data_IF_992401428152
#
_entry.id   IF_992401428152
#
_cell.length_a   1.000
_cell.length_b   1.000
_cell.length_c   1.000
_cell.angle_alpha   90.00
_cell.angle_beta   90.00
_cell.angle_gamma   90.00
#
_symmetry.space_group_name_H-M   'P 1'
#
loop_
_entity.id
_entity.type
_entity.pdbx_description
1 polymer ?
#
# COMPACT_ATOMS: atom_id res chain seq x y z
N UNK A 1 12.66 45.86 -20.38
CA UNK A 1 13.07 44.50 -20.37
C UNK A 1 13.69 44.61 -18.57
N UNK A 2 13.38 44.10 -17.39
CA UNK A 2 14.47 43.68 -16.47
C UNK A 2 14.05 42.44 -16.03
N UNK A 3 14.86 41.51 -15.69
CA UNK A 3 15.05 40.07 -15.42
C UNK A 3 14.83 39.74 -13.78
N UNK A 4 13.49 38.83 -13.80
CA UNK A 4 13.17 38.06 -12.84
C UNK A 4 14.09 36.74 -12.78
N UNK A 5 14.66 37.27 -11.23
CA UNK A 5 15.37 36.28 -10.87
C UNK A 5 14.74 35.17 -10.09
N UNK A 6 14.52 33.61 -9.89
CA UNK A 6 14.09 32.83 -8.79
C UNK A 6 13.99 32.86 -7.73
N UNK A 7 12.52 33.22 -7.11
CA UNK A 7 12.62 33.27 -5.53
C UNK A 7 13.14 31.59 -5.27
N UNK A 8 13.87 31.28 -4.85
CA UNK A 8 14.04 30.26 -4.02
C UNK A 8 13.18 29.94 -2.57
N UNK A 9 11.55 29.48 -2.18
CA UNK A 9 11.07 29.32 -1.85
C UNK A 9 11.57 27.88 -0.90
N UNK A 10 12.72 28.18 -0.09
CA UNK A 10 13.26 27.26 1.54
C UNK A 10 12.33 27.16 2.29
N UNK A 11 11.43 25.68 1.93
CA UNK A 11 10.70 25.34 3.29
C UNK A 11 11.28 24.90 4.02
N UNK A 12 10.78 25.95 5.37
CA UNK A 12 11.44 25.29 6.41
C UNK A 12 11.35 23.78 6.79
N UNK A 13 12.51 23.76 7.44
CA UNK A 13 12.38 21.85 7.74
C UNK A 13 11.22 21.64 8.74
N UNK A 14 10.76 20.41 8.58
CA UNK A 14 9.85 19.99 9.22
C UNK A 14 10.10 19.43 10.99
N UNK A 15 9.58 19.81 12.15
CA UNK A 15 10.53 19.56 13.20
C UNK A 15 10.94 18.28 13.89
N UNK A 16 10.98 17.12 12.68
CA UNK A 16 11.62 15.82 12.70
C UNK A 16 12.64 15.62 12.16
N UNK A 17 13.52 16.78 11.42
CA UNK A 17 14.41 16.53 10.53
C UNK A 17 15.24 16.64 11.40
N UNK A 18 15.65 16.49 13.19
CA UNK A 18 16.77 16.50 13.70
C UNK A 18 17.19 14.86 14.12
N UNK A 19 19.12 14.75 13.93
CA UNK A 19 19.10 13.81 13.99
C UNK A 19 18.43 12.62 15.19
N UNK A 20 18.20 13.13 16.38
CA UNK A 20 17.60 12.53 17.49
C UNK A 20 15.81 12.14 16.86
N UNK A 21 15.40 13.35 16.26
CA UNK A 21 14.21 12.82 15.68
C UNK A 21 13.62 11.69 14.76
N UNK A 22 14.96 11.40 13.51
CA UNK A 22 15.18 10.44 12.85
C UNK A 22 15.55 9.36 13.06
N UNK A 23 16.33 9.29 14.59
CA UNK A 23 16.83 8.22 14.76
C UNK A 23 15.37 7.52 15.79
N UNK A 24 14.65 8.56 16.46
CA UNK A 24 12.92 7.54 16.49
C UNK A 24 12.49 7.57 16.21
N UNK A 25 12.05 7.75 14.67
CA UNK A 25 11.22 7.25 13.84
C UNK A 25 11.60 6.55 12.94
N UNK A 26 13.16 6.18 13.17
CA UNK A 26 13.77 4.99 12.03
C UNK A 26 14.00 3.45 13.58
N UNK A 27 13.78 3.97 14.82
CA UNK A 27 13.69 2.77 15.59
C UNK A 27 12.61 2.06 15.71
N UNK A 28 11.41 2.13 14.27
CA UNK A 28 10.46 0.96 14.34
C UNK A 28 11.19 -0.15 13.32
N UNK A 29 12.47 0.18 12.68
CA UNK A 29 13.32 -0.30 12.36
C UNK A 29 14.12 -1.46 13.03
N UNK A 30 14.04 -1.50 14.51
CA UNK A 30 14.61 -2.21 15.58
C UNK A 30 13.17 -2.58 16.37
N UNK A 31 12.24 -2.29 16.40
CA UNK A 31 11.29 -2.56 17.57
C UNK A 31 10.87 -3.83 16.62
N UNK A 32 10.33 -4.90 17.79
CA UNK A 32 10.19 -5.93 17.70
C UNK A 32 8.88 -6.05 16.66
N UNK A 33 8.98 -6.98 15.82
CA UNK A 33 7.83 -6.93 14.56
C UNK A 33 6.75 -7.31 15.17
N UNK A 34 5.73 -6.49 15.17
CA UNK A 34 4.13 -6.89 15.54
C UNK A 34 3.47 -7.74 14.49
N UNK A 35 2.60 -8.72 14.66
CA UNK A 35 1.72 -9.17 13.93
C UNK A 35 1.25 -9.08 12.22
N UNK A 36 1.40 -7.87 12.63
CA UNK A 36 0.47 -7.05 11.03
C UNK A 36 1.61 -7.18 10.52
N UNK A 37 3.16 -5.74 10.74
CA UNK A 37 4.10 -5.88 9.70
C UNK A 37 4.86 -7.33 9.33
N UNK A 38 4.90 -8.20 10.19
CA UNK A 38 5.27 -9.51 9.44
C UNK A 38 4.29 -10.38 8.27
N UNK A 39 3.28 -10.08 8.79
CA UNK A 39 2.37 -10.47 8.08
C UNK A 39 2.29 -9.39 6.31
N UNK A 40 2.64 -8.29 6.21
CA UNK A 40 3.01 -7.85 5.24
C UNK A 40 4.31 -8.14 4.74
N UNK A 41 4.96 -7.70 5.42
CA UNK A 41 6.49 -8.34 5.01
C UNK A 41 6.77 -9.84 4.14
N UNK A 42 6.07 -10.84 5.19
CA UNK A 42 6.12 -12.46 4.77
C UNK A 42 5.34 -11.92 3.04
N UNK A 43 3.67 -11.55 2.96
CA UNK A 43 3.29 -11.37 1.61
C UNK A 43 3.76 -10.80 0.35
N UNK A 44 4.78 -9.52 1.20
CA UNK A 44 5.78 -9.05 -0.24
C UNK A 44 6.87 -9.82 0.09
N UNK A 45 7.50 -10.67 0.48
CA UNK A 45 8.86 -11.42 0.32
C UNK A 45 8.40 -12.86 -0.23
N UNK A 46 7.49 -13.25 -0.96
CA UNK A 46 6.60 -14.15 -0.94
C UNK A 46 6.65 -14.02 -2.34
N UNK A 47 8.17 -13.70 -3.87
CA UNK A 47 7.86 -14.31 -5.06
C UNK A 47 8.04 -15.88 -4.97
N UNK A 48 7.79 -16.40 -6.16
CA UNK A 48 8.54 -17.75 -6.74
C UNK A 48 9.57 -17.59 -6.60
N UNK A 49 9.75 -18.76 -5.49
CA UNK A 49 10.94 -19.74 -5.66
C UNK A 49 11.09 -20.36 -4.20
N UNK A 50 10.95 -21.57 -3.88
CA UNK A 50 11.02 -22.28 -2.81
C UNK A 50 12.63 -22.50 -2.49
N UNK A 51 13.16 -22.65 -1.41
CA UNK A 51 14.80 -22.52 -0.80
C UNK A 51 15.46 -21.84 -0.55
N UNK A 52 15.29 -20.39 -1.19
CA UNK A 52 16.53 -19.16 -1.09
C UNK A 52 15.77 -18.06 -0.45
N UNK A 53 16.59 -17.42 1.18
CA UNK A 53 16.25 -16.32 1.62
C UNK A 53 16.59 -15.33 0.24
N UNK A 54 15.17 -14.17 0.59
CA UNK A 54 15.73 -13.08 -0.32
C UNK A 54 16.92 -12.29 -0.18
N UNK A 55 17.26 -11.58 -1.04
CA UNK A 55 18.45 -10.68 -0.67
C UNK A 55 18.01 -9.88 0.06
N UNK A 56 19.30 -9.31 1.05
CA UNK A 56 19.20 -8.51 2.16
C UNK A 56 18.62 -7.26 1.92
N UNK A 57 19.19 -6.12 0.27
CA UNK A 57 17.93 -5.10 -0.07
C UNK A 57 16.69 -5.26 0.23
N UNK A 58 15.68 -6.97 -0.69
CA UNK A 58 14.41 -7.39 -0.52
C UNK A 58 14.44 -6.96 0.88
N UNK A 59 14.80 -7.77 1.70
CA UNK A 59 14.26 -7.72 3.04
C UNK A 59 13.71 -6.85 3.87
N UNK A 60 15.12 -5.43 3.17
CA UNK A 60 15.04 -3.80 3.90
C UNK A 60 14.37 -3.19 3.87
N UNK A 61 13.85 -3.55 1.89
CA UNK A 61 12.68 -2.88 0.90
C UNK A 61 11.26 -3.03 1.79
N UNK A 62 11.38 -4.40 1.41
CA UNK A 62 9.90 -5.19 2.41
C UNK A 62 9.95 -5.01 3.37
N UNK A 63 10.32 -4.48 4.55
CA UNK A 63 10.67 -3.90 5.79
C UNK A 63 9.85 -2.37 5.60
N UNK A 64 10.39 -1.24 4.61
CA UNK A 64 10.41 0.20 4.69
C UNK A 64 9.23 0.12 4.54
N UNK A 65 8.57 -0.72 3.00
CA UNK A 65 7.58 -0.78 2.78
C UNK A 65 6.69 -0.97 3.91
N UNK A 66 6.72 -2.07 4.75
CA UNK A 66 5.69 -1.88 5.67
C UNK A 66 5.36 -0.84 6.54
N UNK A 67 5.90 -0.10 7.10
CA UNK A 67 6.62 1.00 7.99
C UNK A 67 5.64 2.71 7.05
N UNK A 68 6.05 2.02 5.74
CA UNK A 68 5.54 3.27 4.82
C UNK A 68 4.11 3.30 4.90
N UNK A 69 3.72 1.28 4.52
CA UNK A 69 2.12 1.61 4.31
C UNK A 69 1.17 1.53 5.65
N UNK A 70 2.01 1.39 6.71
CA UNK A 70 1.36 1.51 7.98
C UNK A 70 1.31 2.49 8.79
N UNK A 71 1.95 4.23 8.07
CA UNK A 71 2.62 5.21 8.05
C UNK A 71 3.10 5.59 9.84
N UNK A 72 4.28 4.63 9.81
CA UNK A 72 5.10 4.53 10.94
C UNK A 72 6.08 5.38 10.17
N UNK A 73 6.57 5.17 9.30
CA UNK A 73 7.17 6.19 8.06
C UNK A 73 6.37 7.14 7.61
N UNK A 74 5.95 8.54 7.73
CA UNK A 74 5.43 9.41 7.27
C UNK A 74 5.31 9.94 5.76
N UNK A 75 4.11 10.57 5.53
CA UNK A 75 4.37 11.07 3.97
C UNK A 75 5.68 12.31 4.11
N UNK A 76 6.40 12.80 2.96
CA UNK A 76 7.60 13.68 3.46
C UNK A 76 8.52 13.74 4.54
N UNK A 77 8.48 12.36 5.33
CA UNK A 77 9.95 11.91 5.54
C UNK A 77 10.90 11.85 4.89
N UNK A 78 12.21 12.34 5.26
CA UNK A 78 13.32 11.21 4.49
C UNK A 78 14.17 10.42 5.26
N UNK A 79 14.36 9.68 4.44
CA UNK A 79 15.12 8.46 4.40
C UNK A 79 16.52 8.57 4.48
N UNK A 80 17.94 8.33 5.05
CA UNK A 80 19.10 8.25 4.87
C UNK A 80 19.74 6.98 4.53
N UNK A 81 20.21 6.75 3.62
CA UNK A 81 21.04 5.84 3.57
C UNK A 81 21.95 5.36 4.80
N UNK A 82 22.45 6.44 5.41
CA UNK A 82 23.72 6.12 6.71
C UNK A 82 22.82 6.00 7.69
N UNK A 83 21.62 6.79 8.20
CA UNK A 83 20.99 6.43 9.52
C UNK A 83 20.11 5.37 9.41
N UNK A 84 19.85 4.37 8.03
CA UNK A 84 19.34 3.34 7.87
C UNK A 84 20.19 1.80 7.70
N UNK A 85 21.57 2.25 7.15
CA UNK A 85 22.75 1.48 7.08
C UNK A 85 22.93 1.12 9.12
N UNK A 86 23.43 2.64 9.90
CA UNK A 86 23.85 2.46 11.03
C UNK A 86 23.03 1.45 12.25
N UNK A 87 21.64 1.85 11.98
CA UNK A 87 20.67 1.17 12.82
C UNK A 87 20.46 -0.37 12.27
N UNK A 88 20.81 -0.76 11.10
CA UNK A 88 20.60 -2.42 10.47
C UNK A 88 21.80 -3.17 10.68
N UNK A 89 22.85 -2.30 10.97
CA UNK A 89 24.58 -2.84 11.03
C UNK A 89 24.81 -3.32 9.32
N UNK A 90 24.19 -2.89 9.03
CA UNK A 90 24.79 -2.98 7.07
C UNK A 90 25.37 -2.38 6.70
N UNK A 91 25.97 -2.60 5.39
CA UNK A 91 26.93 -1.63 4.58
C UNK A 91 25.76 -0.62 3.70
N UNK A 92 26.23 0.60 3.45
CA UNK A 92 25.72 1.06 2.64
C UNK A 92 24.80 1.03 1.42
N UNK A 93 25.33 -0.35 0.83
CA UNK A 93 24.89 -0.72 -0.64
C UNK A 93 23.67 -1.64 -0.51
N UNK A 94 23.40 -2.43 0.33
CA UNK A 94 22.11 -2.77 0.51
C UNK A 94 21.07 -2.48 0.93
N UNK A 95 21.15 -0.91 1.50
CA UNK A 95 20.38 0.09 2.01
C UNK A 95 19.98 1.38 0.18
N UNK A 96 20.62 1.61 -0.35
CA UNK A 96 20.95 1.90 -1.39
C UNK A 96 20.02 1.87 -2.78
N UNK A 97 20.10 -0.25 -2.61
CA UNK A 97 19.17 -0.82 -3.63
C UNK A 97 17.84 -0.84 -2.92
N UNK A 98 17.77 -0.93 -1.96
CA UNK A 98 16.35 -1.40 -0.77
C UNK A 98 15.22 0.05 -0.88
N UNK A 99 16.35 1.21 -0.94
CA UNK A 99 15.74 2.57 -1.54
C UNK A 99 15.21 2.88 -3.33
N UNK A 100 16.06 1.94 -3.89
CA UNK A 100 15.38 1.96 -5.94
C UNK A 100 14.76 0.89 -5.67
N UNK A 101 14.47 -0.01 -4.83
CA UNK A 101 13.18 -1.10 -4.98
C UNK A 101 12.06 -0.32 -4.68
N UNK A 102 12.48 0.78 -3.33
CA UNK A 102 10.80 1.69 -3.43
C UNK A 102 10.55 2.65 -3.65
N UNK A 103 11.41 3.05 -4.69
CA UNK A 103 11.21 4.35 -5.62
C UNK A 103 10.79 4.00 -6.70
N UNK A 104 11.18 2.53 -7.50
CA UNK A 104 9.92 1.77 -8.50
C UNK A 104 8.59 1.76 -8.20
N UNK A 105 8.35 1.07 -7.23
CA UNK A 105 7.50 1.32 -6.21
C UNK A 105 6.68 2.02 -6.00
N UNK A 106 6.93 3.01 -6.06
CA UNK A 106 6.55 4.65 -5.90
C UNK A 106 6.60 4.79 -4.43
N UNK A 107 6.98 4.41 -3.19
CA UNK A 107 6.50 4.53 -2.32
C UNK A 107 7.76 5.63 -1.16
N UNK A 108 8.68 6.31 -2.45
CA UNK A 108 9.65 7.15 -2.01
C UNK A 108 9.77 7.79 -3.52
N UNK A 109 10.28 8.89 -3.53
CA UNK A 109 10.46 9.84 -4.49
C UNK A 109 12.22 10.39 -4.37
N UNK A 110 12.99 10.04 -4.88
CA UNK A 110 14.28 10.90 -4.95
C UNK A 110 14.67 12.13 -5.56
N UNK A 111 15.11 12.71 -4.32
CA UNK A 111 15.32 14.05 -5.15
C UNK A 111 17.13 14.54 -5.43
N UNK A 112 17.32 14.98 -6.22
CA UNK A 112 19.34 15.25 -5.87
C UNK A 112 19.58 16.24 -5.02
N UNK A 113 20.17 15.65 -4.60
CA UNK A 113 20.91 16.51 -3.00
C UNK A 113 20.35 16.24 -1.67
N UNK A 114 19.13 15.66 -1.97
CA UNK A 114 18.10 15.31 -0.23
C UNK A 114 17.36 13.71 -0.22
N UNK A 115 18.32 13.08 -0.90
CA UNK A 115 17.70 11.80 -0.73
C UNK A 115 16.65 11.31 -0.75
N UNK A 116 15.70 9.53 -0.36
CA UNK A 116 14.77 9.53 -0.65
C UNK A 116 13.80 10.13 0.10
N UNK A 117 12.55 10.76 -0.03
CA UNK A 117 11.15 11.26 0.25
C UNK A 117 10.07 10.53 0.71
N UNK A 118 9.73 9.49 1.61
CA UNK A 118 8.50 9.41 1.63
C UNK A 118 7.42 9.82 0.69
N UNK A 119 6.48 8.77 -0.32
CA UNK A 119 5.40 10.48 -0.85
C UNK A 119 3.92 10.31 -0.35
N UNK A 120 3.37 10.99 -0.64
CA UNK A 120 2.31 11.78 0.00
C UNK A 120 1.14 10.98 -0.97
N UNK A 121 -0.15 10.38 -0.54
CA UNK A 121 -0.94 9.96 -1.38
C UNK A 121 -2.24 11.28 -1.99
N UNK A 122 -2.08 11.55 -3.20
CA UNK A 122 -2.94 12.24 -3.89
C UNK A 122 -4.01 11.88 -4.77
N UNK A 123 -5.24 12.69 -4.55
CA UNK A 123 -6.50 12.25 -5.23
C UNK A 123 -6.20 11.89 -6.64
N UNK A 124 -5.60 12.19 -7.16
CA UNK A 124 -5.38 12.07 -8.82
C UNK A 124 -4.64 10.90 -8.99
N UNK A 125 -3.45 10.58 -8.27
CA UNK A 125 -2.54 9.38 -8.67
C UNK A 125 -3.63 8.34 -7.71
N UNK A 126 -4.38 8.25 -7.00
CA UNK A 126 -5.38 7.09 -6.24
C UNK A 126 -6.29 6.99 -6.98
N UNK A 127 -6.99 8.08 -8.09
CA UNK A 127 -7.86 7.45 -9.26
C UNK A 127 -6.97 6.69 -10.21
N UNK A 128 -6.46 7.04 -10.86
CA UNK A 128 -5.81 6.63 -11.86
C UNK A 128 -5.17 5.16 -11.34
N UNK A 129 -4.68 4.42 -9.90
CA UNK A 129 -4.21 3.39 -9.83
C UNK A 129 -5.48 2.59 -9.47
N UNK A 130 -6.70 3.41 -8.67
CA UNK A 130 -7.65 2.62 -8.76
C UNK A 130 -8.54 1.59 -10.22
N UNK A 131 -8.48 2.75 -11.06
CA UNK A 131 -8.77 2.25 -12.27
C UNK A 131 -8.09 1.08 -12.93
N UNK A 132 -6.45 1.20 -13.46
CA UNK A 132 -5.80 0.08 -13.24
C UNK A 132 -6.52 -1.15 -12.09
N UNK A 133 -6.01 -1.10 -11.18
CA UNK A 133 -6.35 -2.22 -10.46
C UNK A 133 -7.95 -2.97 -10.54
N UNK A 134 -8.45 -2.51 -11.09
CA UNK A 134 -10.41 -2.00 -10.77
C UNK A 134 -10.01 -3.60 -12.38
N UNK A 135 -9.36 -2.73 -13.34
CA UNK A 135 -9.44 -3.64 -14.95
C UNK A 135 -8.30 -4.46 -14.68
N UNK A 136 -7.23 -4.68 -14.15
CA UNK A 136 -6.62 -6.00 -14.19
C UNK A 136 -7.70 -6.71 -13.00
N UNK A 137 -8.18 -6.53 -11.87
CA UNK A 137 -8.70 -7.08 -10.85
C UNK A 137 -10.00 -7.72 -11.60
N UNK A 138 -10.52 -7.34 -13.08
CA UNK A 138 -11.32 -7.82 -13.91
C UNK A 138 -11.15 -9.17 -14.29
N UNK A 139 -9.78 -8.89 -15.24
CA UNK A 139 -9.39 -10.15 -15.77
C UNK A 139 -9.14 -11.13 -14.70
N UNK A 140 -8.30 -10.89 -13.66
CA UNK A 140 -7.64 -11.73 -12.97
C UNK A 140 -9.04 -12.70 -12.16
N UNK A 141 -10.64 -12.13 -11.95
CA UNK A 141 -11.23 -12.83 -11.97
C UNK A 141 -11.70 -13.84 -12.54
N UNK A 142 -11.82 -13.32 -13.85
CA UNK A 142 -12.71 -14.19 -15.05
C UNK A 142 -11.93 -15.53 -15.30
N UNK A 143 -10.19 -15.01 -15.35
CA UNK A 143 -9.32 -16.18 -15.41
C UNK A 143 -9.70 -17.44 -14.51
N UNK A 144 -9.23 -16.93 -12.79
CA UNK A 144 -9.15 -17.86 -12.00
C UNK A 144 -10.59 -18.58 -11.25
N UNK A 145 -11.23 -17.55 -12.34
CA UNK A 145 -12.94 -18.36 -12.02
C UNK A 145 -13.08 -19.61 -12.99
N UNK A 146 -12.17 -19.00 -14.03
CA UNK A 146 -12.91 -20.44 -15.29
C UNK A 146 -11.58 -21.64 -15.12
N UNK A 147 -10.16 -21.18 -14.90
CA UNK A 147 -9.44 -22.07 -14.43
C UNK A 147 -9.29 -22.58 -12.93
N UNK A 148 -9.35 -22.31 -12.20
CA UNK A 148 -9.18 -22.41 -10.74
C UNK A 148 -9.69 -22.49 -9.48
N UNK A 149 -11.47 -22.82 -9.85
CA UNK A 149 -12.33 -22.16 -9.00
C UNK A 149 -12.40 -23.24 -7.95
N UNK A 150 -12.12 -24.28 -8.09
CA UNK A 150 -11.64 -25.24 -6.51
C UNK A 150 -10.98 -24.08 -5.57
N UNK A 151 -9.58 -24.05 -5.65
CA UNK A 151 -8.42 -23.07 -5.41
C UNK A 151 -9.57 -21.84 -4.60
N UNK A 152 -9.89 -21.06 -5.89
CA UNK A 152 -10.64 -20.14 -5.26
C UNK A 152 -11.28 -20.06 -4.03
N UNK A 153 -12.52 -21.09 -3.99
CA UNK A 153 -13.06 -21.44 -2.81
C UNK A 153 -12.32 -22.02 -1.67
N UNK A 154 -11.28 -22.50 -2.11
CA UNK A 154 -10.18 -22.39 -0.79
C UNK A 154 -9.82 -21.27 0.17
N UNK A 155 -9.38 -20.64 -1.07
CA UNK A 155 -8.39 -18.96 -0.59
C UNK A 155 -9.81 -17.90 0.34
N UNK A 156 -11.45 -18.08 -0.11
CA UNK A 156 -12.23 -17.66 0.25
C UNK A 156 -12.73 -18.34 1.61
N UNK A 157 -12.64 -19.44 1.97
CA UNK A 157 -13.32 -20.36 3.35
C UNK A 157 -11.44 -19.79 4.20
N UNK A 158 -10.50 -20.25 4.01
CA UNK A 158 -9.51 -19.53 4.45
C UNK A 158 -9.70 -18.28 5.02
N UNK A 159 -9.86 -17.09 4.29
CA UNK A 159 -9.33 -15.84 4.44
C UNK A 159 -10.49 -14.90 4.72
N UNK A 160 -11.54 -15.08 4.44
CA UNK A 160 -13.28 -14.56 4.71
C UNK A 160 -13.44 -14.79 6.29
N UNK A 161 -12.86 -15.81 6.93
CA UNK A 161 -12.91 -16.19 8.50
C UNK A 161 -12.06 -15.08 9.10
N UNK A 162 -10.89 -15.02 8.68
CA UNK A 162 -9.90 -14.23 9.49
C UNK A 162 -9.83 -12.59 9.22
N UNK A 163 -10.63 -12.17 7.92
CA UNK A 163 -11.14 -10.88 7.31
C UNK A 163 -12.33 -10.48 8.55
N UNK A 164 -13.44 -11.30 8.93
CA UNK A 164 -14.40 -11.08 9.77
C UNK A 164 -13.80 -10.67 10.98
N UNK A 165 -13.13 -11.83 11.20
CA UNK A 165 -12.39 -11.59 12.66
C UNK A 165 -11.44 -10.33 13.03
N UNK A 166 -10.62 -10.04 12.20
CA UNK A 166 -10.05 -8.35 12.17
C UNK A 166 -11.24 -7.28 12.10
N UNK A 167 -12.29 -7.27 11.18
CA UNK A 167 -12.93 -6.30 11.51
C UNK A 167 -13.81 -5.78 12.61
N UNK A 168 -13.60 -6.49 13.58
CA UNK A 168 -14.01 -6.79 15.01
C UNK A 168 -12.65 -6.09 16.24
N UNK A 169 -11.43 -6.21 15.40
CA UNK A 169 -10.11 -5.76 16.42
C UNK A 169 -10.10 -4.99 15.93
N UNK A 170 -9.23 -4.22 15.02
CA UNK A 170 -9.04 -2.63 14.72
C UNK A 170 -9.32 -2.43 13.10
N UNK A 171 -9.14 -1.38 12.32
CA UNK A 171 -9.54 -0.91 10.82
C UNK A 171 -8.32 -1.18 10.22
N UNK A 172 -6.65 -1.10 10.72
CA UNK A 172 -5.59 -1.78 10.37
C UNK A 172 -5.33 -2.84 10.37
N UNK A 173 -6.27 -3.65 11.19
CA UNK A 173 -5.53 -5.38 11.27
C UNK A 173 -7.06 -5.59 9.82
N UNK A 174 -8.09 -5.22 9.94
CA UNK A 174 -8.89 -5.33 9.07
C UNK A 174 -8.06 -5.21 7.80
N UNK A 175 -7.63 -4.06 7.13
CA UNK A 175 -6.88 -3.82 5.88
C UNK A 175 -5.65 -4.23 5.52
N UNK A 176 -4.95 -4.81 7.00
CA UNK A 176 -4.18 -5.69 6.30
C UNK A 176 -4.72 -7.07 6.03
N UNK A 177 -5.93 -7.72 6.63
CA UNK A 177 -6.06 -9.33 5.93
C UNK A 177 -6.71 -8.75 5.44
N UNK A 178 -7.37 -7.73 4.56
CA UNK A 178 -7.82 -7.91 3.39
C UNK A 178 -6.94 -7.45 2.28
N UNK A 179 -5.41 -7.04 2.44
CA UNK A 179 -4.67 -6.75 1.55
C UNK A 179 -4.14 -8.13 1.01
N UNK A 180 -4.40 -9.02 2.44
CA UNK A 180 -3.07 -10.39 2.29
C UNK A 180 -4.53 -12.06 1.99
N UNK A 181 -5.58 -11.31 1.68
CA UNK A 181 -6.78 -12.02 1.16
C UNK A 181 -7.11 -11.66 -0.45
N UNK A 182 -6.48 -9.83 -0.95
CA UNK A 182 -6.75 -9.90 -2.51
C UNK A 182 -5.45 -10.72 -3.32
N UNK A 183 -4.12 -10.59 -2.12
CA UNK A 183 -2.86 -11.10 -3.26
C UNK A 183 -3.10 -12.80 -3.00
N UNK A 184 -3.36 -13.44 -2.13
CA UNK A 184 -4.22 -14.59 -2.09
C UNK A 184 -4.95 -14.84 -3.53
N UNK A 185 -5.73 -14.45 -4.35
CA UNK A 185 -6.34 -14.47 -4.53
C UNK A 185 -5.59 -14.10 -5.83
N UNK A 186 -4.86 -13.24 -5.94
CA UNK A 186 -4.16 -12.57 -7.40
C UNK A 186 -2.74 -13.94 -7.61
N UNK A 187 -2.75 -14.62 -6.48
CA UNK A 187 -1.03 -16.27 -6.80
C UNK A 187 -1.91 -16.55 -7.22
N UNK A 188 -3.61 -17.23 -7.50
CA UNK A 188 -4.09 -18.02 -7.81
C UNK A 188 -3.80 -17.90 -9.94
N UNK A 189 -3.68 -16.54 -10.42
CA UNK A 189 -3.68 -16.48 -11.70
C UNK A 189 -2.44 -16.79 -12.42
N UNK A 190 -3.11 -17.57 -13.44
CA UNK A 190 -1.51 -18.36 -14.23
C UNK A 190 -1.10 -17.01 -15.05
N UNK A 191 -1.86 -16.36 -15.44
CA UNK A 191 -1.50 -14.58 -16.12
C UNK A 191 -0.31 -13.80 -15.28
N UNK A 192 0.99 -14.20 -15.23
CA UNK A 192 2.35 -13.36 -14.04
C UNK A 192 1.87 -12.16 -14.79
N UNK A 193 1.43 -11.49 -16.08
CA UNK A 193 1.36 -9.57 -16.16
C UNK A 193 0.47 -9.07 -15.07
N UNK A 194 -0.51 -9.89 -15.37
CA UNK A 194 -1.65 -9.34 -14.33
C UNK A 194 -1.56 -9.54 -12.76
N UNK A 195 -0.47 -10.60 -12.17
CA UNK A 195 -0.44 -10.39 -10.89
C UNK A 195 0.81 -9.79 -10.86
N UNK A 196 1.94 -9.99 -11.82
CA UNK A 196 3.09 -8.94 -11.55
C UNK A 196 2.35 -7.76 -11.52
N UNK A 197 1.41 -6.71 -11.89
CA UNK A 197 1.00 -5.79 -12.68
C UNK A 197 -0.08 -5.18 -10.95
N UNK A 198 -0.80 -6.32 -10.32
CA UNK A 198 -1.63 -6.16 -9.11
C UNK A 198 -0.71 -6.02 -8.07
N UNK A 199 0.43 -6.85 -8.11
CA UNK A 199 1.51 -6.63 -6.90
C UNK A 199 2.74 -5.52 -7.06
N UNK A 200 2.82 -4.73 -8.25
CA UNK A 200 3.04 -3.31 -8.15
C UNK A 200 2.41 -2.50 -7.51
N UNK A 201 1.56 -2.34 -7.74
CA UNK A 201 0.68 -1.05 -7.12
C UNK A 201 0.21 -1.84 -6.03
N UNK A 202 0.19 -2.88 -5.15
CA UNK A 202 -0.24 -3.73 -3.66
C UNK A 202 -0.19 -2.61 -2.68
N UNK A 203 1.29 -2.57 -2.76
CA UNK A 203 1.41 -1.53 -1.50
C UNK A 203 1.20 -0.18 -1.40
N UNK A 204 0.76 0.55 -2.38
CA UNK A 204 0.35 2.05 -2.37
C UNK A 204 -1.09 1.72 -2.38
N UNK A 205 -1.82 0.86 -2.84
CA UNK A 205 -3.70 0.50 -2.82
C UNK A 205 -3.47 -0.07 -1.38
N UNK A 206 -2.84 -0.57 -0.37
CA UNK A 206 -2.31 -1.36 0.83
C UNK A 206 -2.82 0.27 1.92
N UNK A 207 -1.52 1.18 1.38
CA UNK A 207 -1.24 2.71 1.85
C UNK A 207 -2.69 3.38 2.08
N UNK A 208 -3.31 3.18 0.83
CA UNK A 208 -4.76 4.09 0.55
C UNK A 208 -5.88 3.54 1.16
N UNK A 209 -6.35 2.25 1.39
CA UNK A 209 -7.16 1.48 1.61
C UNK A 209 -6.90 1.23 3.63
N UNK A 210 -6.16 1.13 4.27
CA UNK A 210 -5.76 1.86 5.57
C UNK A 210 -5.69 3.32 5.90
N UNK A 211 -5.81 4.02 4.82
CA UNK A 211 -6.38 5.89 4.97
C UNK A 211 -7.65 5.55 5.12
N UNK A 212 -8.33 5.01 4.32
CA UNK A 212 -9.74 5.35 3.95
C UNK A 212 -10.09 4.57 5.13
N UNK A 213 -10.05 3.75 5.42
CA UNK A 213 -10.66 2.89 6.50
C UNK A 213 -10.72 3.30 7.89
N UNK A 214 -9.38 3.83 8.39
CA UNK A 214 -8.77 4.36 9.84
C UNK A 214 -9.39 5.40 10.00
N UNK A 215 -9.98 6.33 8.83
CA UNK A 215 -10.56 7.91 9.02
C UNK A 215 -12.28 7.04 9.11
N UNK A 216 -13.27 6.21 8.46
CA UNK A 216 -14.16 6.22 8.78
C UNK A 216 -14.18 4.69 9.11
N UNK A 217 -13.80 4.08 9.97
CA UNK A 217 -13.84 3.13 10.74
C UNK A 217 -15.28 2.15 10.83
N UNK A 218 -16.44 2.99 11.67
CA UNK A 218 -18.00 2.92 11.29
C UNK A 218 -18.40 1.82 9.81
N UNK A 219 -17.96 2.13 8.85
CA UNK A 219 -17.97 1.10 7.55
C UNK A 219 -17.07 0.11 7.16
N UNK A 220 -16.00 -0.35 8.04
CA UNK A 220 -15.59 -1.46 7.71
C UNK A 220 -16.73 -2.64 7.67
N UNK A 221 -17.81 -3.20 8.44
CA UNK A 221 -18.99 -3.66 8.65
C UNK A 221 -19.12 -3.73 7.36
N UNK A 222 -19.67 -2.65 6.19
CA UNK A 222 -20.34 -2.34 5.24
C UNK A 222 -19.08 -3.34 3.66
N UNK A 223 -17.77 -2.87 4.49
CA UNK A 223 -16.90 -3.75 3.29
C UNK A 223 -16.64 -4.94 3.56
N UNK A 224 -17.17 -5.75 4.71
CA UNK A 224 -17.17 -7.19 5.12
C UNK A 224 -18.50 -7.42 4.13
N UNK A 225 -19.68 -6.96 4.43
CA UNK A 225 -20.58 -7.63 3.16
C UNK A 225 -20.09 -7.49 1.87
N UNK A 226 -19.69 -6.44 1.72
CA UNK A 226 -19.21 -6.66 0.13
C UNK A 226 -18.03 -8.03 -0.32
N UNK A 227 -17.28 -8.17 0.51
CA UNK A 227 -16.28 -9.11 0.74
C UNK A 227 -17.28 -10.70 0.38
N UNK A 228 -18.55 -10.68 1.63
CA UNK A 228 -19.61 -11.74 1.19
C UNK A 228 -20.32 -11.88 -0.07
N UNK A 229 -20.96 -10.89 -0.39
CA UNK A 229 -21.65 -10.63 -1.54
C UNK A 229 -20.86 -10.93 -3.12
N UNK A 230 -19.05 -10.79 -2.51
CA UNK A 230 -18.53 -11.41 -3.97
C UNK A 230 -18.26 -12.84 -3.72
N UNK A 231 -18.19 -13.32 -2.35
CA UNK A 231 -17.91 -14.55 -1.98
C UNK A 231 -19.20 -15.49 -2.83
N UNK A 232 -20.15 -14.90 -2.27
CA UNK A 232 -21.80 -15.43 -3.29
C UNK A 232 -21.38 -15.64 -4.38
N UNK A 233 -21.25 -14.75 -5.80
CA UNK A 233 -20.96 -14.79 -6.76
C UNK A 233 -20.03 -15.75 -7.53
N UNK A 234 -19.07 -15.52 -6.32
CA UNK A 234 -17.76 -16.44 -7.33
C UNK A 234 -18.20 -17.95 -6.89
N UNK A 235 -18.87 -18.11 -5.85
CA UNK A 235 -19.61 -19.65 -5.71
C UNK A 235 -20.61 -20.31 -6.60
N UNK A 236 -21.45 -19.69 -7.02
CA UNK A 236 -22.09 -19.66 -8.04
C UNK A 236 -21.42 -19.55 -9.65
N UNK A 237 -20.43 -19.47 -9.64
CA UNK A 237 -19.66 -19.67 -11.48
C UNK A 237 -20.08 -18.06 -11.62
N UNK A 238 -20.63 -17.03 -11.32
CA UNK A 238 -20.86 -15.91 -12.22
C UNK A 238 -20.20 -15.02 -12.64
N UNK A 239 -19.06 -15.15 -13.39
CA UNK A 239 -18.38 -14.03 -13.30
C UNK A 239 -18.88 -12.75 -13.57
N UNK A 240 -19.82 -12.37 -14.46
CA UNK A 240 -20.12 -11.16 -14.74
C UNK A 240 -20.91 -10.20 -13.16
N UNK A 241 -21.27 -10.98 -12.60
CA UNK A 241 -21.70 -10.45 -11.17
C UNK A 241 -20.54 -10.99 -10.07
N UNK A 242 -19.25 -11.27 -10.18
CA UNK A 242 -18.47 -11.47 -9.73
C UNK A 242 -17.25 -10.27 -9.82
N UNK A 243 -17.00 -9.78 -11.13
CA UNK A 243 -16.42 -8.47 -11.56
C UNK A 243 -17.08 -7.86 -11.01
N UNK A 244 -18.74 -7.60 -11.19
CA UNK A 244 -19.19 -6.21 -10.70
C UNK A 244 -19.15 -5.82 -9.22
N UNK A 245 -19.26 -6.90 -8.63
CA UNK A 245 -19.21 -6.97 -7.01
C UNK A 245 -18.00 -6.85 -6.88
N UNK A 246 -16.63 -6.81 -6.98
CA UNK A 246 -15.24 -6.61 -6.72
C UNK A 246 -14.99 -5.28 -7.26
N UNK A 247 -15.67 -5.10 -8.67
CA UNK A 247 -15.48 -3.23 -9.11
C UNK A 247 -16.40 -2.38 -8.19
N UNK A 248 -17.91 -2.80 -7.26
CA UNK A 248 -18.27 -1.92 -5.96
C UNK A 248 -17.39 -1.87 -5.06
N UNK A 249 -17.06 -2.90 -4.75
CA UNK A 249 -15.78 -3.12 -3.74
C UNK A 249 -14.98 -2.15 -3.94
N UNK A 250 -14.06 -2.18 -4.75
CA UNK A 250 -13.12 -1.33 -4.98
C UNK A 250 -13.27 0.29 -5.20
N UNK A 251 -14.29 0.93 -6.03
CA UNK A 251 -14.69 1.55 -5.70
C UNK A 251 -15.60 2.35 -4.55
N UNK A 252 -16.00 1.00 -3.30
CA UNK A 252 -16.46 1.76 -2.06
C UNK A 252 -14.88 2.48 -1.64
N UNK A 253 -13.85 1.99 -1.61
CA UNK A 253 -12.73 2.12 -0.88
C UNK A 253 -12.06 3.34 -1.53
N UNK A 254 -12.08 3.53 -2.88
CA UNK A 254 -11.75 4.86 -3.55
C UNK A 254 -12.15 6.00 -2.54
N UNK A 255 -13.75 5.94 -3.07
CA UNK A 255 -14.75 7.33 -1.93
C UNK A 255 -14.30 6.80 -0.84
N UNK A 256 -14.09 6.15 -0.04
CA UNK A 256 -13.45 6.53 1.27
C UNK A 256 -11.99 7.25 1.44
N UNK A 257 -11.05 6.70 0.98
CA UNK A 257 -9.71 7.28 0.87
C UNK A 257 -9.97 8.82 0.30
N UNK A 258 -10.69 9.03 -1.31
CA UNK A 258 -10.47 10.33 -1.83
C UNK A 258 -11.43 11.63 -0.81
N UNK A 259 -12.21 10.84 0.47
CA UNK A 259 -12.72 11.60 1.18
C UNK A 259 -11.68 11.91 2.49
N UNK A 260 -11.15 10.97 3.08
CA UNK A 260 -9.67 11.05 4.04
C UNK A 260 -8.61 12.12 3.51
N UNK A 261 -8.43 12.12 2.37
CA UNK A 261 -7.30 12.35 1.68
C UNK A 261 -8.05 13.95 2.02
N UNK A 262 -9.33 14.20 1.45
CA UNK A 262 -10.01 15.77 1.08
C UNK A 262 -9.88 16.37 2.95
N UNK A 263 -10.47 15.86 3.55
CA UNK A 263 -10.40 15.79 5.28
C UNK A 263 -8.80 16.48 5.99
N UNK A 264 -7.74 16.27 5.20
CA UNK A 264 -6.47 16.05 5.53
C UNK A 264 -5.81 17.10 4.86
N UNK A 265 -6.42 17.88 3.79
CA UNK A 265 -5.76 18.97 3.01
C UNK A 265 -6.22 20.50 3.61
N UNK A 266 -5.71 21.06 4.20
CA UNK A 266 -6.17 21.99 4.90
C UNK A 266 -6.62 22.79 3.24
N UNK A 267 -7.57 24.17 3.81
CA UNK A 267 -8.48 24.50 2.87
C UNK A 267 -7.71 25.88 1.94
N UNK A 268 -6.28 25.09 1.55
CA UNK A 268 -5.43 26.18 1.22
C UNK A 268 -5.62 26.18 -0.56
N UNK A 269 -6.91 26.59 -0.80
CA UNK A 269 -6.99 27.10 -2.30
C UNK A 269 -7.93 27.79 -2.75
N UNK A 270 -9.06 28.86 -1.42
CA UNK A 270 -9.74 29.70 -2.15
C UNK A 270 -9.40 31.07 -2.04
N UNK A 271 -7.93 31.27 -2.23
CA UNK A 271 -7.46 32.81 -1.69
C UNK A 271 -6.44 33.13 -3.50
N UNK A 272 -6.68 32.14 -4.92
CA UNK A 272 -6.07 32.59 -5.91
C UNK A 272 -6.49 32.81 -6.86
N UNK A 273 -7.77 33.02 -6.53
CA UNK A 273 -8.65 33.94 -7.64
C UNK A 273 -9.19 35.34 -7.56
N UNK A 274 -8.62 36.44 -7.19
CA UNK A 274 -8.99 37.59 -7.42
C UNK A 274 -7.86 38.71 -7.26
N UNK A 275 -7.02 39.01 -8.40
CA UNK A 275 -5.91 39.90 -8.49
C UNK A 275 -6.67 40.43 -10.07
#
# INVERSE_FOLDING_TARGET
>A
MPAKTPSSSIAKPQPDDTAEGRSHALSALLMPKNGLMMAVEQALLRGDGAHASPPIAEQIAARLAGLIALDLLQPGQRLFETDISEILHVSRSPVREAIRILERDRLVEMSARRGATVTAPEERGLQDIFEVRTALYAILLEQVIAERPKDLDTVFEQFLPRLVQASSETPEAYAVQSFLFNLAIADLCSNHLVVDQLKAISLRTLRYVRLGLVSSPELVPRSVKSWRALHAAVLKRDVPLSIERSTQRIGAVLDLTVRAIRQSQPAANKGRARA
#
